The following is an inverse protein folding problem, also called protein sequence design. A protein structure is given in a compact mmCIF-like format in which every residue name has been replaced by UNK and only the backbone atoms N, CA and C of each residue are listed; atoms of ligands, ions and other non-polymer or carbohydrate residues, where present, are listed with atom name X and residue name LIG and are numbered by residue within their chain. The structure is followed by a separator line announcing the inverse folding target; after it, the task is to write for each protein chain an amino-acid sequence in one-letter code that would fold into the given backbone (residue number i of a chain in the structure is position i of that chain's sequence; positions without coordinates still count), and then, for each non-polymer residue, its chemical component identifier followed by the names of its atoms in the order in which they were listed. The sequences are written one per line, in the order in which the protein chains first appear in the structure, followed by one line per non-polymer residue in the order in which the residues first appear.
data_IF_267270265926
#
_entry.id   IF_267270265926
#
_cell.length_a   1.000
_cell.length_b   1.000
_cell.length_c   1.000
_cell.angle_alpha   90.00
_cell.angle_beta   90.00
_cell.angle_gamma   90.00
#
_symmetry.space_group_name_H-M   'P 1'
#
loop_
_entity.id
_entity.type
_entity.pdbx_description
1 polymer ?
#
# COMPACT_ATOMS: atom_id res chain seq x y z
N UNK A 1 -3.64 -0.48 7.57
CA UNK A 1 -2.19 -0.17 7.22
C UNK A 1 -2.52 0.74 8.47
N UNK A 2 -0.95 1.01 9.33
CA UNK A 2 -0.24 1.69 10.26
C UNK A 2 1.37 1.68 9.29
N UNK A 3 1.73 2.90 8.90
CA UNK A 3 3.03 3.14 8.05
C UNK A 3 4.28 2.78 8.87
N UNK A 4 4.32 2.98 10.20
CA UNK A 4 5.29 2.65 11.30
C UNK A 4 5.24 1.26 11.54
N UNK A 5 4.00 0.62 11.94
CA UNK A 5 3.71 -0.98 12.19
C UNK A 5 4.50 -1.83 11.12
N UNK A 6 3.90 -1.37 9.57
CA UNK A 6 4.28 -2.42 8.36
C UNK A 6 5.31 -2.04 8.52
N UNK A 7 6.18 -1.04 8.42
CA UNK A 7 7.34 -0.33 8.15
C UNK A 7 8.52 -1.73 8.89
N UNK A 8 8.14 -1.40 10.13
CA UNK A 8 8.89 -2.59 11.25
C UNK A 8 8.50 -4.18 10.73
N UNK A 9 7.95 -4.16 10.68
CA UNK A 9 7.20 -5.61 10.18
C UNK A 9 8.54 -6.32 9.31
N UNK A 10 8.55 -5.25 8.48
CA UNK A 10 9.25 -5.71 6.91
C UNK A 10 10.43 -5.54 7.15
N UNK A 11 11.26 -4.63 8.19
CA UNK A 11 12.87 -4.39 8.40
C UNK A 11 13.17 -5.59 9.46
N UNK A 12 12.09 -5.72 11.04
CA UNK A 12 12.71 -6.37 11.53
C UNK A 12 12.44 -8.18 11.07
N UNK A 13 11.71 -8.06 10.40
CA UNK A 13 11.44 -9.96 9.03
C UNK A 13 13.08 -10.05 8.68
N UNK A 14 13.52 -8.90 7.95
CA UNK A 14 15.00 -9.03 7.54
C UNK A 14 16.00 -9.11 8.43
N UNK A 15 16.12 -8.25 9.61
CA UNK A 15 17.11 -8.47 10.63
C UNK A 15 16.97 -9.93 11.29
N UNK A 16 15.69 -10.21 11.47
CA UNK A 16 15.26 -11.88 12.21
C UNK A 16 16.13 -12.75 11.18
N UNK A 17 16.14 -12.60 10.22
CA UNK A 17 16.15 -13.77 8.98
C UNK A 17 18.10 -13.81 9.42
N UNK A 18 18.51 -12.60 9.43
CA UNK A 18 20.14 -12.65 9.33
C UNK A 18 20.76 -12.67 10.58
N UNK A 19 19.81 -12.74 11.51
CA UNK A 19 19.89 -13.42 13.19
C UNK A 19 20.51 -15.09 12.62
N UNK A 20 19.40 -15.65 11.98
CA UNK A 20 19.31 -17.33 12.00
C UNK A 20 19.84 -18.11 10.69
N UNK A 21 20.32 -17.47 9.44
CA UNK A 21 20.60 -17.20 8.19
C UNK A 21 21.73 -16.46 7.89
N UNK A 22 22.97 -17.00 7.25
CA UNK A 22 23.69 -16.20 6.61
C UNK A 22 24.03 -15.37 5.29
N UNK A 23 22.84 -14.81 5.59
CA UNK A 23 22.37 -13.97 4.49
C UNK A 23 22.88 -11.94 4.92
N UNK A 24 23.19 -11.59 3.52
CA UNK A 24 24.06 -10.62 3.50
C UNK A 24 22.96 -9.00 3.66
N UNK A 25 23.49 -8.21 4.35
CA UNK A 25 23.33 -7.11 4.69
C UNK A 25 22.40 -6.23 3.51
N UNK A 26 22.67 -6.45 2.04
CA UNK A 26 22.39 -5.76 0.74
C UNK A 26 20.78 -6.11 0.43
N UNK A 27 19.87 -5.56 0.73
CA UNK A 27 18.22 -6.09 0.23
C UNK A 27 17.85 -5.18 -0.74
N UNK A 28 17.07 -5.87 -1.75
CA UNK A 28 15.81 -4.71 -2.30
C UNK A 28 14.57 -5.40 -1.41
N UNK A 29 13.63 -4.39 -1.40
CA UNK A 29 12.82 -4.27 -0.92
C UNK A 29 11.37 -4.38 -2.05
N UNK A 30 10.88 -5.63 -2.08
CA UNK A 30 9.65 -5.69 -3.23
C UNK A 30 8.34 -5.55 -2.87
N UNK A 31 7.31 -4.68 -3.19
CA UNK A 31 5.93 -4.49 -2.61
C UNK A 31 5.12 -4.68 -4.10
N UNK A 32 3.68 -5.17 -3.47
CA UNK A 32 2.04 -5.22 -4.11
C UNK A 32 1.19 -4.50 -3.25
N UNK A 33 0.98 -3.53 -3.94
CA UNK A 33 -1.03 -2.62 -3.18
C UNK A 33 -0.18 -3.11 -1.74
N UNK A 34 -1.20 -3.26 -0.73
CA UNK A 34 -0.50 -3.16 0.11
C UNK A 34 0.74 -3.31 1.09
N UNK A 35 1.11 -4.43 0.23
CA UNK A 35 2.49 -4.67 0.36
C UNK A 35 3.88 -3.33 -0.05
N UNK A 36 3.40 -3.01 -0.81
CA UNK A 36 3.75 -1.66 -1.76
C UNK A 36 3.68 -0.46 -0.75
N UNK A 37 2.77 -0.02 0.47
CA UNK A 37 2.84 0.83 0.94
C UNK A 37 3.32 0.43 1.97
N UNK A 38 3.87 -0.80 2.74
CA UNK A 38 4.54 -1.53 4.05
C UNK A 38 6.23 -0.95 3.10
N UNK A 39 6.44 -1.67 1.73
CA UNK A 39 8.04 -1.39 1.17
C UNK A 39 8.27 0.08 1.30
N UNK A 40 7.48 0.92 0.77
CA UNK A 40 7.83 2.52 0.71
C UNK A 40 8.10 3.01 2.13
N UNK A 41 7.26 2.39 3.25
CA UNK A 41 7.28 3.06 4.69
C UNK A 41 8.91 2.67 5.03
N UNK A 42 8.53 0.97 4.66
CA UNK A 42 10.15 0.72 5.10
C UNK A 42 11.46 0.81 4.57
N UNK A 43 11.10 1.17 3.12
CA UNK A 43 12.29 1.98 3.40
C UNK A 43 12.42 3.63 2.87
N UNK A 44 11.47 4.30 3.44
CA UNK A 44 11.48 5.66 3.93
C UNK A 44 12.20 5.63 5.58
N UNK A 45 11.88 5.06 6.20
CA UNK A 45 12.05 4.69 7.85
C UNK A 45 13.37 3.61 7.71
N UNK A 46 14.01 3.43 7.32
CA UNK A 46 14.99 2.02 6.94
C UNK A 46 16.23 2.89 7.99
N UNK A 47 16.53 4.12 7.77
CA UNK A 47 17.88 4.47 8.89
C UNK A 47 17.63 4.37 10.16
N UNK A 48 16.48 4.51 10.60
CA UNK A 48 15.48 4.65 11.88
C UNK A 48 15.95 3.18 12.15
N UNK A 49 15.08 2.74 11.50
CA UNK A 49 14.61 1.15 12.13
C UNK A 49 15.15 0.22 12.45
N UNK A 50 16.19 0.32 11.01
CA UNK A 50 16.57 -1.12 10.97
C UNK A 50 18.36 -0.40 9.83
N UNK A 51 19.37 0.53 10.53
CA UNK A 51 20.06 1.18 10.27
C UNK A 51 21.03 0.25 9.53
N UNK A 52 21.67 -0.87 10.32
CA UNK A 52 22.44 -1.91 9.42
C UNK A 52 22.02 -2.69 8.34
N UNK A 53 21.03 -2.50 7.68
CA UNK A 53 20.50 -3.27 5.99
C UNK A 53 21.09 -2.13 5.09
N UNK A 54 21.35 -2.83 4.17
CA UNK A 54 21.69 -1.58 3.02
C UNK A 54 21.05 -1.54 1.91
N UNK A 55 19.74 -1.20 1.95
CA UNK A 55 18.38 -1.27 1.21
C UNK A 55 19.13 -0.42 -0.56
N UNK A 56 19.52 -1.53 -1.66
CA UNK A 56 19.85 -1.40 -2.89
C UNK A 56 18.42 -0.70 -3.58
N UNK A 57 17.74 -1.05 -3.20
CA UNK A 57 16.43 -0.54 -4.04
C UNK A 57 15.02 -1.02 -3.84
N UNK A 58 14.05 -0.26 -4.45
CA UNK A 58 12.66 -0.20 -3.92
C UNK A 58 11.97 -0.80 -5.05
N UNK A 59 10.97 -1.74 -5.20
CA UNK A 59 9.99 -2.32 -6.37
C UNK A 59 8.47 -1.97 -5.70
N UNK A 60 7.71 -1.11 -6.39
CA UNK A 60 6.56 -0.87 -6.04
C UNK A 60 5.76 -1.25 -7.20
N UNK A 61 4.39 -1.99 -6.80
CA UNK A 61 3.14 -2.25 -7.89
C UNK A 61 2.16 -2.27 -7.40
N UNK A 62 1.05 -1.65 -7.82
CA UNK A 62 -0.30 -1.51 -7.56
C UNK A 62 0.04 -0.25 -6.13
N UNK A 63 1.00 0.62 -6.20
CA UNK A 63 1.27 1.32 -5.12
C UNK A 63 0.22 2.22 -5.17
N UNK A 64 -0.49 2.41 -4.10
CA UNK A 64 -1.81 3.41 -3.50
C UNK A 64 -1.20 5.22 -4.01
N UNK A 65 -0.22 5.24 -3.74
CA UNK A 65 0.91 6.39 -4.16
C UNK A 65 0.01 7.32 -2.77
N UNK A 66 -1.07 7.75 -2.20
CA UNK A 66 -1.83 8.43 -1.14
C UNK A 66 -2.73 7.12 -0.52
N UNK A 67 -2.98 7.64 1.20
CA UNK A 67 -3.61 6.22 1.32
C UNK A 67 -4.79 6.68 1.76
N UNK A 68 -5.34 8.24 0.79
CA UNK A 68 -7.14 8.55 1.00
C UNK A 68 -7.48 7.78 0.91
N UNK A 69 -9.03 6.99 1.72
CA UNK A 69 -9.92 6.30 1.03
C UNK A 69 -10.73 6.96 0.72
N UNK A 70 -11.94 6.50 -0.37
CA UNK A 70 -12.59 7.86 -0.84
C UNK A 70 -14.03 7.53 -0.13
N UNK A 71 -15.05 8.69 -0.15
CA UNK A 71 -16.23 8.53 0.81
C UNK A 71 -16.78 7.25 -0.08
N UNK A 72 -17.27 6.78 0.88
CA UNK A 72 -18.62 5.84 0.76
C UNK A 72 -19.71 6.15 -0.31
N UNK A 73 -20.10 5.31 -1.46
CA UNK A 73 -21.00 5.23 -1.46
C UNK A 73 -22.34 4.99 -1.13
N UNK A 74 -23.02 5.42 -0.13
CA UNK A 74 -23.89 5.25 0.70
C UNK A 74 -24.89 4.39 0.45
N UNK A 75 -25.66 4.64 -0.81
CA UNK A 75 -27.05 4.11 -1.57
C UNK A 75 -26.71 2.50 -2.15
N UNK A 76 -25.44 2.23 -2.33
CA UNK A 76 -25.34 1.03 -3.42
C UNK A 76 -23.85 0.43 -2.97
N UNK A 77 -23.88 -0.29 -3.41
CA UNK A 77 -22.90 -1.80 -3.35
C UNK A 77 -21.59 -0.84 -3.52
N UNK A 78 -20.66 -1.02 -2.29
CA UNK A 78 -19.45 -0.33 -2.40
C UNK A 78 -18.42 -1.05 -2.05
N UNK A 79 -17.39 -1.59 -2.78
CA UNK A 79 -16.40 -2.56 -2.43
C UNK A 79 -15.46 -1.88 -1.10
N UNK A 80 -15.40 -0.52 -1.36
CA UNK A 80 -14.49 0.16 0.01
C UNK A 80 -15.21 0.19 1.54
N UNK A 81 -16.72 -0.03 1.12
CA UNK A 81 -17.11 -0.94 2.72
C UNK A 81 -16.45 -1.62 3.42
N UNK A 82 -16.12 -2.48 2.97
CA UNK A 82 -15.20 -3.93 3.63
C UNK A 82 -13.67 -3.22 3.82
N UNK A 83 -13.44 -2.57 3.31
CA UNK A 83 -11.78 -2.16 3.52
C UNK A 83 -12.26 -0.92 4.71
N UNK A 84 -13.29 0.06 4.64
CA UNK A 84 -13.33 0.46 6.41
C UNK A 84 -13.88 -0.30 7.60
N UNK A 85 -14.58 -1.34 6.97
CA UNK A 85 -15.25 -2.22 8.53
C UNK A 85 -13.68 -3.14 8.76
N UNK A 86 -12.69 -3.28 7.68
CA UNK A 86 -11.62 -4.28 7.93
C UNK A 86 -10.20 -3.56 8.71
N UNK A 87 -10.78 -1.82 8.56
CA UNK A 87 -9.64 -1.14 9.30
C UNK A 87 -10.22 -0.72 10.87
N UNK A 88 -12.01 -0.58 11.00
CA UNK A 88 -12.20 -0.54 12.35
C UNK A 88 -10.97 -1.09 13.24
N UNK A 89 -11.18 -2.29 13.45
CA UNK A 89 -10.05 -2.27 14.72
C UNK A 89 -8.61 -2.26 14.68
N UNK A 90 -8.19 -1.76 13.68
CA UNK A 90 -7.14 -0.73 14.10
C UNK A 90 -7.25 0.58 14.66
N UNK A 91 -8.06 1.00 13.72
CA UNK A 91 -8.51 2.67 14.78
C UNK A 91 -8.80 2.05 15.74
N UNK A 92 -9.65 1.18 16.69
CA UNK A 92 -9.86 1.15 17.60
C UNK A 92 -8.63 0.96 19.00
N UNK A 93 -7.60 0.16 18.20
CA UNK A 93 -6.22 0.05 18.71
C UNK A 93 -5.20 1.33 19.03
N UNK A 94 -5.49 2.10 18.11
CA UNK A 94 -4.72 3.13 17.86
C UNK A 94 -5.46 4.84 18.72
N UNK A 95 -7.22 4.42 18.73
CA UNK A 95 -7.51 5.54 20.12
C UNK A 95 -8.45 4.53 20.56
N UNK A 96 -7.96 4.60 22.24
CA UNK A 96 -9.15 3.87 23.39
C UNK A 96 -10.26 4.36 23.28
N UNK A 97 -10.35 5.83 22.84
CA UNK A 97 -12.10 6.24 22.88
C UNK A 97 -12.45 6.11 21.81
N UNK A 98 -11.95 5.08 20.76
CA UNK A 98 -12.95 5.46 19.31
C UNK A 98 -13.71 3.72 19.76
N UNK A 99 -15.07 3.89 19.21
CA UNK A 99 -15.76 2.69 19.38
C UNK A 99 -16.43 2.39 18.10
N UNK A 100 -15.96 0.68 17.59
CA UNK A 100 -16.11 0.81 15.89
C UNK A 100 -18.14 -0.03 16.21
N UNK A 101 -18.58 0.07 17.03
CA UNK A 101 -19.70 -0.60 17.58
C UNK A 101 -21.10 0.60 17.30
N UNK A 102 -20.49 2.27 17.62
CA UNK A 102 -21.35 3.14 17.42
C UNK A 102 -21.79 3.56 16.08
N UNK A 103 -20.85 3.23 15.14
CA UNK A 103 -21.24 3.27 13.80
C UNK A 103 -21.24 2.40 13.17
N UNK A 104 -21.64 0.79 13.86
CA UNK A 104 -22.26 -0.14 12.81
C UNK A 104 -24.07 -0.66 13.07
N UNK A 105 -24.44 -0.90 11.73
CA UNK A 105 -25.57 -1.39 12.19
C UNK A 105 -25.51 -2.89 12.72
N UNK A 106 -26.77 -3.16 13.51
CA UNK A 106 -26.34 -4.79 13.62
C UNK A 106 -26.16 -5.74 12.42
N UNK A 107 -26.77 -5.27 11.22
CA UNK A 107 -25.95 -6.21 10.07
C UNK A 107 -24.46 -5.92 9.76
N UNK A 108 -24.36 -4.38 9.89
CA UNK A 108 -22.74 -4.30 9.65
C UNK A 108 -21.60 -5.00 10.91
N UNK A 109 -22.42 -4.83 12.34
CA UNK A 109 -21.45 -5.40 13.41
C UNK A 109 -21.31 -6.80 12.95
N UNK A 110 -22.26 -7.84 12.50
CA UNK A 110 -21.93 -9.26 12.19
C UNK A 110 -20.99 -9.21 11.06
N UNK A 111 -20.77 -8.23 9.82
CA UNK A 111 -19.93 -8.53 9.14
C UNK A 111 -18.58 -8.06 9.45
N UNK A 112 -18.56 -6.80 10.35
CA UNK A 112 -16.93 -6.39 11.02
C UNK A 112 -16.63 -7.87 11.67
N UNK A 113 -17.49 -8.29 12.47
CA UNK A 113 -17.17 -9.38 13.64
C UNK A 113 -16.72 -10.42 12.84
N UNK A 114 -17.17 -10.49 11.51
CA UNK A 114 -16.95 -11.54 10.67
C UNK A 114 -14.72 -11.37 9.79
N UNK A 115 -15.05 -10.41 10.01
CA UNK A 115 -13.27 -10.25 9.72
C UNK A 115 -12.49 -10.16 10.22
N UNK A 116 -13.04 -10.13 12.50
CA UNK A 116 -12.06 -10.38 13.14
C UNK A 116 -11.99 -11.91 13.13
N UNK A 117 -12.40 -12.45 13.02
CA UNK A 117 -12.93 -13.72 13.26
C UNK A 117 -12.67 -15.39 12.29
N UNK A 118 -12.68 -14.62 11.21
CA UNK A 118 -12.18 -15.83 10.12
C UNK A 118 -10.82 -15.29 9.35
N UNK A 119 -10.65 -15.97 8.44
CA UNK A 119 -9.22 -15.59 7.87
C UNK A 119 -9.81 -14.25 6.52
N UNK A 120 -9.03 -13.32 6.23
CA UNK A 120 -9.74 -11.90 5.58
C UNK A 120 -10.24 -12.50 4.15
N UNK A 121 -9.60 -13.66 3.48
CA UNK A 121 -10.48 -14.20 2.30
C UNK A 121 -11.83 -14.83 2.23
N UNK A 122 -12.33 -15.43 3.19
CA UNK A 122 -13.42 -16.15 3.52
C UNK A 122 -13.98 -15.43 3.62
N UNK A 123 -14.28 -14.18 4.53
CA UNK A 123 -14.56 -13.14 5.08
C UNK A 123 -15.38 -12.30 3.67
N UNK A 124 -13.77 -11.39 2.49
CA UNK A 124 -14.13 -10.98 1.69
C UNK A 124 -14.74 -11.66 0.32
N UNK A 125 -14.85 -13.34 0.58
CA UNK A 125 -15.60 -13.93 -0.69
C UNK A 125 -16.89 -13.92 -0.38
N UNK A 126 -17.40 -13.97 0.96
CA UNK A 126 -18.46 -13.64 1.99
C UNK A 126 -19.29 -12.57 1.55
N UNK A 127 -18.40 -11.33 1.56
CA UNK A 127 -18.72 -9.80 1.12
C UNK A 127 -18.98 -9.62 -0.20
N UNK A 128 -18.03 -10.10 -0.76
CA UNK A 128 -18.56 -10.18 -1.96
C UNK A 128 -19.76 -10.80 -3.21
N UNK A 129 -20.08 -11.83 -2.35
CA UNK A 129 -20.77 -13.09 -2.76
C UNK A 129 -22.47 -12.05 -2.59
N UNK A 130 -22.92 -11.37 -1.16
CA UNK A 130 -23.78 -10.52 -0.42
C UNK A 130 -23.91 -9.32 -1.15
N UNK A 131 -22.85 -9.04 -1.72
CA UNK A 131 -22.47 -7.38 -2.03
C UNK A 131 -23.65 -6.58 -1.50
N UNK A 132 -23.50 -6.55 0.04
CA UNK A 132 -23.95 -5.37 0.95
C UNK A 132 -24.45 -4.33 0.56
N UNK A 133 -25.67 -3.03 1.13
CA UNK A 133 -25.70 -1.98 0.26
C UNK A 133 -24.92 -1.18 1.55
N UNK A 134 -23.93 -0.32 0.87
CA UNK A 134 -23.17 0.43 2.40
C UNK A 134 -24.13 1.42 3.45
N UNK A 135 -25.09 1.75 3.03
CA UNK A 135 -26.05 2.25 4.51
C UNK A 135 -26.76 0.79 5.48
N UNK A 136 -26.73 -0.06 5.00
CA UNK A 136 -27.32 -0.99 5.24
C UNK A 136 -26.38 -1.80 6.65
N UNK A 137 -24.99 -1.68 6.51
CA UNK A 137 -23.74 -1.62 7.15
C UNK A 137 -23.20 -0.98 8.40
N UNK A 138 -23.76 0.62 8.12
CA UNK A 138 -22.94 1.67 8.27
C UNK A 138 -24.17 2.54 9.22
N UNK A 139 -24.01 3.01 10.45
CA UNK A 139 -25.44 3.71 10.90
C UNK A 139 -25.41 5.00 10.54
N UNK A 140 -23.86 5.49 10.58
CA UNK A 140 -23.45 6.89 9.85
C UNK A 140 -22.21 6.90 9.28
N UNK A 141 -22.49 7.87 7.36
CA UNK A 141 -21.16 7.69 6.90
C UNK A 141 -19.25 7.51 7.43
N UNK A 142 -18.90 6.93 7.34
CA UNK A 142 -17.53 6.38 8.15
C UNK A 142 -16.51 7.48 8.03
N UNK A 143 -16.77 7.84 6.66
CA UNK A 143 -15.78 9.00 5.75
C UNK A 143 -15.07 9.55 6.54
N UNK A 144 -15.85 10.17 7.86
CA UNK A 144 -15.33 11.04 8.37
C UNK A 144 -14.23 10.46 9.72
N UNK A 145 -14.21 9.19 9.49
CA UNK A 145 -12.86 8.00 10.17
C UNK A 145 -11.53 8.47 9.28
N UNK A 146 -11.71 8.84 8.15
CA UNK A 146 -10.60 9.03 7.39
C UNK A 146 -9.90 10.00 7.84
N UNK A 147 -9.99 11.37 8.15
CA UNK A 147 -9.54 12.41 8.53
C UNK A 147 -8.62 12.05 9.69
N UNK A 148 -9.33 11.13 10.41
CA UNK A 148 -8.90 10.08 12.12
C UNK A 148 -7.61 9.66 11.62
N UNK A 149 -7.69 8.84 10.92
CA UNK A 149 -6.91 7.60 10.53
C UNK A 149 -5.83 8.15 9.71
N UNK A 150 -5.52 9.01 8.33
CA UNK A 150 -4.75 9.50 7.94
C UNK A 150 -3.69 9.48 8.42
N UNK A 151 -3.29 10.24 9.24
CA UNK A 151 -1.93 10.57 10.22
C UNK A 151 -1.47 9.42 10.63
N UNK A 152 -2.36 8.64 10.57
CA UNK A 152 -1.13 7.10 10.88
C UNK A 152 -0.99 6.35 9.77
N UNK A 153 -1.32 6.48 8.39
CA UNK A 153 -1.20 5.88 6.99
C UNK A 153 -0.73 6.86 5.99
N UNK A 154 -0.50 8.09 6.73
CA UNK A 154 0.46 8.90 5.68
C UNK A 154 1.74 8.76 5.39
N UNK A 155 2.43 8.07 4.20
CA UNK A 155 4.16 8.45 4.12
C UNK A 155 4.60 9.71 4.61
N UNK A 156 5.92 9.55 5.62
CA UNK A 156 6.84 9.96 5.58
C UNK A 156 7.24 11.27 4.52
N UNK A 157 7.53 12.51 4.20
CA UNK A 157 8.16 12.67 2.49
C UNK A 157 8.80 11.59 1.50
N UNK A 158 7.65 11.87 0.82
CA UNK A 158 8.96 10.59 -0.46
C UNK A 158 10.62 10.97 -0.59
N UNK A 159 11.49 10.95 -0.13
CA UNK A 159 12.80 11.23 0.20
C UNK A 159 13.55 10.21 0.26
N UNK A 160 12.96 9.01 -0.97
CA UNK A 160 13.85 7.55 -1.46
C UNK A 160 15.27 7.92 -1.41
N UNK A 161 15.99 7.34 -0.59
CA UNK A 161 17.72 7.38 -0.45
C UNK A 161 17.87 6.41 -1.66
N UNK A 162 17.16 5.23 -1.84
CA UNK A 162 17.78 3.87 -2.75
C UNK A 162 17.03 4.08 -4.00
N UNK A 163 17.37 3.45 -5.20
CA UNK A 163 16.41 3.73 -6.64
C UNK A 163 15.64 2.81 -6.33
N UNK A 164 14.24 3.49 -7.42
CA UNK A 164 12.86 3.03 -7.30
C UNK A 164 12.39 2.50 -8.83
N UNK A 165 11.81 1.53 -8.63
CA UNK A 165 10.97 1.25 -9.31
C UNK A 165 9.38 0.77 -9.47
N UNK A 166 9.18 2.00 -10.31
CA UNK A 166 7.56 2.38 -9.89
C UNK A 166 6.57 1.72 -11.55
N UNK A 167 5.96 0.09 -10.95
CA UNK A 167 5.65 0.17 -12.41
C UNK A 167 3.70 -0.02 -11.73
N UNK A 168 3.12 0.74 -12.66
CA UNK A 168 1.74 0.88 -13.01
C UNK A 168 0.60 0.32 -13.98
N UNK A 169 -0.12 -0.41 -13.51
CA UNK A 169 -1.17 -0.83 -14.95
C UNK A 169 -1.91 0.28 -14.79
N UNK A 170 -2.62 0.91 -16.11
CA UNK A 170 -3.60 1.56 -16.35
C UNK A 170 -4.61 1.24 -16.14
N UNK A 171 -4.84 -0.22 -16.08
CA UNK A 171 -6.05 -0.63 -15.64
C UNK A 171 -6.18 -1.08 -14.24
N UNK A 172 -5.55 -0.49 -13.33
CA UNK A 172 -5.74 -0.55 -11.88
C UNK A 172 -6.94 -0.02 -11.07
N UNK A 173 -7.91 -1.03 -11.39
CA UNK A 173 -8.99 -0.56 -10.66
C UNK A 173 -9.72 -0.89 -9.21
N UNK A 174 -8.48 -0.84 -8.41
CA UNK A 174 -8.29 -1.07 -6.89
C UNK A 174 -7.35 0.10 -6.35
N UNK A 175 -6.20 0.34 -7.59
CA UNK A 175 -5.32 1.46 -7.01
C UNK A 175 -5.15 2.45 -8.21
N UNK A 176 -5.34 3.57 -7.33
CA UNK A 176 -5.14 4.74 -8.98
C UNK A 176 -3.94 4.37 -9.65
N UNK A 177 -4.16 4.90 -10.50
CA UNK A 177 -3.24 4.91 -11.51
C UNK A 177 -2.22 6.10 -11.57
N UNK A 178 -3.42 6.97 -11.59
CA UNK A 178 -2.69 8.29 -11.81
C UNK A 178 -1.90 8.73 -10.04
N UNK A 179 -2.47 8.29 -8.95
CA UNK A 179 -2.12 8.96 -8.00
C UNK A 179 -0.94 8.17 -7.61
N UNK A 180 -0.62 7.12 -7.65
CA UNK A 180 0.63 6.50 -8.43
C UNK A 180 1.66 6.85 -8.85
N UNK A 181 0.88 7.50 -10.31
CA UNK A 181 1.91 8.61 -11.09
C UNK A 181 2.58 9.86 -10.56
N UNK A 182 1.46 10.27 -9.68
CA UNK A 182 1.85 11.80 -9.19
C UNK A 182 2.40 11.54 -7.65
N UNK A 183 2.45 10.53 -7.04
CA UNK A 183 2.79 10.16 -6.36
C UNK A 183 4.52 10.24 -6.46
N UNK A 184 4.64 9.01 -7.83
CA UNK A 184 6.01 9.21 -8.03
C UNK A 184 6.82 10.32 -8.37
N UNK A 185 6.18 11.34 -9.28
CA UNK A 185 6.39 12.63 -9.64
C UNK A 185 7.01 13.20 -8.62
N UNK A 186 6.33 13.39 -7.28
CA UNK A 186 6.12 13.95 -6.04
C UNK A 186 7.67 13.19 -5.57
N UNK A 187 8.09 12.11 -5.47
CA UNK A 187 9.49 11.52 -4.48
C UNK A 187 10.34 11.83 -6.05
N UNK A 188 10.28 12.13 -7.13
CA UNK A 188 11.43 12.66 -7.98
C UNK A 188 11.21 13.83 -7.64
N UNK A 189 10.75 14.91 -7.33
CA UNK A 189 10.91 16.43 -7.22
C UNK A 189 12.06 16.31 -5.98
N UNK A 190 11.44 15.29 -4.99
CA UNK A 190 12.34 15.15 -3.88
C UNK A 190 13.86 14.50 -4.09
N UNK A 191 13.96 14.60 -5.37
CA UNK A 191 15.70 14.11 -5.40
C UNK A 191 15.14 12.39 -5.51
N UNK A 192 14.65 12.08 -5.68
CA UNK A 192 14.45 10.51 -5.60
C UNK A 192 15.00 9.78 -6.94
N UNK A 193 15.77 9.09 -7.32
CA UNK A 193 15.84 8.10 -8.62
C UNK A 193 14.99 7.09 -8.97
N UNK A 194 13.47 7.46 -9.68
CA UNK A 194 12.67 6.27 -10.16
C UNK A 194 12.49 6.34 -11.41
N UNK A 195 12.58 5.17 -11.53
CA UNK A 195 12.06 4.62 -12.79
C UNK A 195 10.33 4.30 -12.82
N UNK A 196 9.41 4.72 -13.46
CA UNK A 196 8.26 4.66 -13.80
C UNK A 196 7.82 3.96 -15.20
N UNK A 197 6.87 2.60 -14.97
CA UNK A 197 7.41 2.19 -15.92
C UNK A 197 5.25 1.81 -16.34
N UNK A 198 4.66 2.51 -17.33
CA UNK A 198 3.27 2.17 -17.60
C UNK A 198 3.14 0.75 -18.05
N UNK A 199 1.78 0.22 -17.55
CA UNK A 199 1.44 -1.25 -18.35
C UNK A 199 0.43 -0.89 -18.49
N UNK A 200 0.05 -0.53 -20.16
CA UNK A 200 -1.72 -0.35 -20.42
C UNK A 200 -2.26 -2.01 -20.92
N UNK A 201 -3.44 -2.26 -20.74
CA UNK A 201 -4.25 -2.99 -20.36
C UNK A 201 -4.10 -4.11 -19.07
N UNK A 202 -3.17 -3.52 -18.20
CA UNK A 202 -3.07 -4.48 -16.71
C UNK A 202 -3.64 -4.14 -15.75
N UNK A 203 -3.93 -4.77 -14.94
CA UNK A 203 -5.20 -4.53 -13.70
C UNK A 203 -4.43 -4.75 -12.28
N UNK A 204 -4.78 -4.43 -11.56
CA UNK A 204 -4.45 -4.79 -10.25
C UNK A 204 -3.05 -6.11 -10.38
N UNK A 205 -3.74 -6.90 -10.21
CA UNK A 205 -3.37 -8.37 -10.07
C UNK A 205 -1.98 -8.62 -11.26
N UNK A 206 -2.81 -8.27 -12.16
CA UNK A 206 -1.75 -9.27 -13.65
C UNK A 206 -0.47 -7.80 -13.48
N UNK A 207 -0.04 -6.67 -13.17
CA UNK A 207 0.62 -5.74 -13.10
C UNK A 207 2.22 -6.51 -12.63
N UNK A 208 1.83 -7.38 -11.57
CA UNK A 208 2.78 -7.33 -10.96
C UNK A 208 3.21 -8.72 -11.92
N UNK A 209 2.70 -9.47 -12.21
CA UNK A 209 3.38 -10.54 -13.48
C UNK A 209 3.82 -9.58 -14.57
N UNK A 210 3.29 -9.15 -14.82
CA UNK A 210 3.93 -8.61 -16.03
C UNK A 210 4.96 -7.41 -16.12
N UNK A 211 4.90 -6.86 -14.73
CA UNK A 211 6.35 -5.98 -14.53
C UNK A 211 7.31 -6.86 -14.04
N UNK A 212 7.70 -8.48 -14.25
CA UNK A 212 8.96 -9.09 -13.38
C UNK A 212 9.67 -8.79 -14.94
N UNK A 213 9.48 -8.50 -16.14
CA UNK A 213 10.22 -8.95 -17.12
C UNK A 213 11.03 -7.45 -17.35
N UNK A 214 10.69 -6.61 -16.22
CA UNK A 214 11.52 -5.19 -16.75
C UNK A 214 11.95 -5.08 -14.95
N UNK A 215 11.53 -5.34 -13.98
CA UNK A 215 11.49 -5.10 -12.52
C UNK A 215 12.93 -6.61 -12.50
N UNK A 216 12.81 -7.50 -12.55
CA UNK A 216 14.06 -8.63 -12.29
C UNK A 216 15.39 -8.07 -12.81
N UNK A 217 15.51 -7.54 -13.78
CA UNK A 217 16.91 -7.14 -14.51
C UNK A 217 17.44 -5.68 -13.87
N UNK A 218 16.08 -4.88 -13.23
CA UNK A 218 16.25 -4.24 -12.62
C UNK A 218 17.26 -4.37 -11.34
N UNK A 219 16.31 -5.41 -10.03
CA UNK A 219 16.82 -6.05 -9.34
C UNK A 219 17.82 -5.93 -9.12
N UNK A 220 18.42 -7.16 -10.49
CA UNK A 220 19.98 -7.25 -10.28
C UNK A 220 20.73 -6.03 -10.58
N UNK A 221 20.62 -4.81 -11.74
CA UNK A 221 21.53 -3.73 -11.67
C UNK A 221 21.19 -2.78 -9.86
N UNK A 222 20.21 -2.94 -9.54
CA UNK A 222 19.93 -1.99 -8.47
C UNK A 222 21.35 -3.21 -7.12
N UNK A 223 21.12 -4.23 -6.87
CA UNK A 223 22.52 -4.96 -6.32
C UNK A 223 23.68 -4.63 -6.55
N UNK A 224 23.81 -4.62 -8.09
CA UNK A 224 25.21 -4.20 -8.87
C UNK A 224 25.51 -2.44 -8.48
N UNK A 225 24.70 -2.00 -7.68
CA UNK A 225 24.74 -0.46 -7.76
C UNK A 225 24.64 0.33 -9.36
N UNK A 226 23.94 -0.50 -10.54
CA UNK A 226 24.60 0.44 -11.96
C UNK A 226 23.02 0.78 -12.55
N UNK A 227 22.31 0.99 -11.65
CA UNK A 227 20.66 1.27 -12.01
C UNK A 227 20.98 2.75 -12.39
N UNK A 228 20.67 2.49 -13.99
CA UNK A 228 20.30 3.57 -14.68
C UNK A 228 19.67 5.28 -13.91
N UNK A 229 19.51 6.35 -14.00
CA UNK A 229 18.72 7.69 -13.67
C UNK A 229 17.43 7.07 -14.46
N UNK A 230 16.43 7.24 -13.71
CA UNK A 230 14.97 6.91 -14.35
C UNK A 230 14.17 7.80 -15.20
N UNK A 231 14.79 9.16 -15.22
CA UNK A 231 13.94 9.92 -15.91
C UNK A 231 12.63 9.98 -15.76
N UNK A 232 12.39 10.08 -14.26
CA UNK A 232 11.05 10.40 -13.98
C UNK A 232 10.30 11.72 -14.05
N UNK A 233 11.30 12.65 -14.44
CA UNK A 233 10.85 14.35 -14.69
C UNK A 233 10.24 14.39 -16.12
N UNK A 234 10.94 13.51 -17.01
CA UNK A 234 10.17 13.64 -18.30
C UNK A 234 9.06 12.66 -18.96
N UNK A 235 8.96 11.97 -17.75
CA UNK A 235 7.12 10.50 -17.63
C UNK A 235 6.14 11.33 -17.92
N UNK A 236 5.36 11.59 -18.60
CA UNK A 236 3.91 11.54 -18.51
C UNK A 236 2.87 11.07 -18.47
N UNK A 237 1.91 11.10 -17.76
CA UNK A 237 0.65 10.20 -17.47
C UNK A 237 -0.13 10.02 -19.03
N UNK A 238 -0.98 9.18 -19.12
CA UNK A 238 -1.81 9.22 -20.47
C UNK A 238 -2.93 10.09 -20.66
N UNK A 239 -3.20 10.97 -21.06
CA UNK A 239 -4.14 11.55 -21.21
C UNK A 239 -3.86 13.39 -20.48
N UNK A 240 -2.82 13.50 -19.79
CA UNK A 240 -2.29 14.63 -19.18
C UNK A 240 -1.91 15.77 -20.50
#
# INVERSE_FOLDING_TARGET
MISRSEATAVLDAVVASRSTYPIAAQVVIVGQSQGAHAAANAALMQAEIAPSLDVKGLVLTGWPGTMAMPPLKMDRFDLWSALYLRYLPTYAAMDPAFRPETMLTPAGKAVYDSFRTSCGSAAMARFMQDKPVANTLFAADPSALEARAQPFRAYPPLAFKMPVFLGIGLNDEQTSPRLAFEAGKQACALGANIAIHLYPGFTHATTVLRSQEDSTPWVRAAFAGTVPAGGCQQATFPGS
#
